data_IF_989959847854
#
_entry.id   IF_989959847854
#
_cell.length_a   1.000
_cell.length_b   1.000
_cell.length_c   1.000
_cell.angle_alpha   90.00
_cell.angle_beta   90.00
_cell.angle_gamma   90.00
#
_symmetry.space_group_name_H-M   'P 1'
#
loop_
_entity.id
_entity.type
_entity.pdbx_description
1 polymer ?
#
# COMPACT_ATOMS: atom_id res chain seq x y z
N UNK A 1 -52.40 49.60 -3.72
CA UNK A 1 -51.03 49.26 -4.10
C UNK A 1 -49.74 48.75 -2.71
N UNK A 2 -49.70 47.76 -2.69
CA UNK A 2 -48.67 47.28 -1.77
C UNK A 2 -47.77 46.47 -2.02
N UNK A 3 -46.48 46.00 -2.55
CA UNK A 3 -45.98 45.63 -2.99
C UNK A 3 -45.40 44.89 -2.10
N UNK A 4 -44.64 43.40 -2.46
CA UNK A 4 -43.47 42.54 -1.44
C UNK A 4 -43.96 41.64 -0.79
N UNK A 5 -44.72 40.70 -1.33
CA UNK A 5 -44.67 39.53 -0.36
C UNK A 5 -43.18 39.06 -0.36
N UNK A 6 -43.04 38.54 0.81
CA UNK A 6 -42.12 37.11 1.14
C UNK A 6 -41.19 37.11 0.66
N UNK A 7 -40.36 37.60 0.06
CA UNK A 7 -39.06 37.18 -1.41
C UNK A 7 -37.78 36.95 -0.13
N UNK A 8 -37.40 36.99 0.90
CA UNK A 8 -36.45 37.20 1.55
C UNK A 8 -36.13 35.76 2.21
N UNK A 9 -37.16 34.60 2.32
CA UNK A 9 -37.09 33.94 3.03
C UNK A 9 -36.47 32.32 2.30
N UNK A 10 -37.00 32.64 1.17
CA UNK A 10 -36.75 31.50 0.24
C UNK A 10 -34.84 31.21 -0.24
N UNK A 11 -33.87 32.07 0.14
CA UNK A 11 -32.47 32.17 -0.90
C UNK A 11 -31.62 32.16 0.45
N UNK A 12 -31.73 32.11 1.42
CA UNK A 12 -31.03 31.71 2.71
C UNK A 12 -30.58 29.90 2.41
N UNK A 13 -31.79 29.59 2.17
CA UNK A 13 -32.13 27.83 2.00
C UNK A 13 -31.14 27.15 1.37
N UNK A 14 -30.94 27.81 0.08
CA UNK A 14 -30.35 27.20 -0.96
C UNK A 14 -28.67 27.06 -0.93
N UNK A 15 -28.11 28.15 -0.05
CA UNK A 15 -26.77 28.09 0.60
C UNK A 15 -25.52 27.14 0.81
N UNK A 16 -26.67 26.27 2.13
CA UNK A 16 -26.05 25.32 2.40
C UNK A 16 -26.25 23.96 2.18
N UNK A 17 -26.84 23.45 0.69
CA UNK A 17 -26.81 22.39 -0.35
C UNK A 17 -25.30 22.29 -0.90
N UNK A 18 -24.67 23.32 -1.11
CA UNK A 18 -23.46 24.11 -2.10
C UNK A 18 -21.83 23.35 -1.38
N UNK A 19 -22.00 23.24 0.14
CA UNK A 19 -21.00 22.87 0.93
C UNK A 19 -20.62 21.18 0.46
N UNK A 20 -20.57 20.87 -0.73
CA UNK A 20 -20.08 19.68 -1.19
C UNK A 20 -18.45 19.14 -0.40
N UNK A 21 -18.17 18.74 0.48
CA UNK A 21 -16.76 18.56 1.30
C UNK A 21 -15.72 18.08 0.11
N UNK A 22 -15.23 18.78 -0.59
CA UNK A 22 -13.78 19.23 -1.77
C UNK A 22 -12.67 19.51 -0.14
N UNK A 23 -12.60 17.74 -0.05
CA UNK A 23 -11.57 17.22 0.59
C UNK A 23 -10.75 17.12 0.02
N UNK A 24 -9.13 17.57 -0.60
CA UNK A 24 -8.21 16.97 -0.95
C UNK A 24 -8.04 15.70 -0.98
N UNK A 25 -7.78 14.32 -1.53
CA UNK A 25 -7.23 13.72 -0.74
C UNK A 25 -5.97 13.36 0.01
N UNK A 26 -5.61 12.83 1.30
CA UNK A 26 -4.52 13.37 2.02
C UNK A 26 -3.30 12.20 1.21
N UNK A 27 -2.34 13.38 0.81
CA UNK A 27 -1.53 13.10 0.41
C UNK A 27 -0.12 11.55 0.35
N UNK A 28 -1.31 10.20 0.19
CA UNK A 28 -1.02 8.64 0.43
C UNK A 28 0.75 8.49 0.06
N UNK A 29 2.01 8.28 0.87
CA UNK A 29 3.03 8.01 0.22
C UNK A 29 3.06 6.25 -0.11
N UNK A 30 2.83 6.38 -1.51
CA UNK A 30 2.57 4.71 -1.56
C UNK A 30 3.78 4.20 -1.53
N UNK A 31 4.12 3.02 -0.69
CA UNK A 31 5.80 2.18 -0.83
C UNK A 31 5.55 1.51 -2.11
N UNK A 32 4.19 1.53 -2.87
CA UNK A 32 5.02 0.79 -4.51
C UNK A 32 4.58 1.96 -5.06
N UNK A 33 5.16 2.36 -6.15
CA UNK A 33 4.69 3.47 -7.16
C UNK A 33 3.47 3.43 -7.87
N UNK A 34 2.69 3.58 -8.25
CA UNK A 34 1.33 3.93 -9.36
C UNK A 34 1.91 3.91 -10.58
N UNK A 35 2.51 2.51 -10.70
CA UNK A 35 3.02 2.50 -12.20
C UNK A 35 1.49 2.67 -13.68
N UNK A 36 1.76 3.71 -14.26
CA UNK A 36 1.04 3.99 -15.63
C UNK A 36 1.29 2.27 -16.59
N UNK A 37 0.67 1.91 -17.05
CA UNK A 37 0.37 0.31 -17.75
C UNK A 37 1.18 0.46 -19.08
N UNK A 38 2.02 -0.34 -19.15
CA UNK A 38 2.63 -1.00 -20.41
C UNK A 38 3.43 -1.88 -20.17
N UNK A 39 4.21 -1.33 -18.97
CA UNK A 39 5.57 -2.42 -19.23
C UNK A 39 5.78 -3.11 -17.85
N UNK A 40 4.56 -3.61 -16.93
CA UNK A 40 4.83 -4.32 -15.41
C UNK A 40 3.35 -5.59 -16.06
N UNK A 41 3.81 -6.60 -15.53
CA UNK A 41 2.75 -7.84 -15.21
C UNK A 41 2.75 -7.83 -13.96
N UNK A 42 1.55 -8.43 -13.85
CA UNK A 42 0.96 -9.01 -12.29
C UNK A 42 2.44 -10.21 -12.33
N UNK A 43 3.25 -10.21 -11.31
CA UNK A 43 3.84 -11.81 -11.00
C UNK A 43 2.61 -12.93 -10.99
N UNK A 44 3.31 -14.03 -11.04
CA UNK A 44 2.56 -15.32 -10.56
C UNK A 44 2.96 -15.12 -8.89
N UNK A 45 1.51 -15.46 -8.48
CA UNK A 45 1.47 -15.63 -6.99
C UNK A 45 2.52 -17.28 -6.36
N UNK A 46 3.24 -16.49 -6.18
CA UNK A 46 4.70 -17.30 -5.31
C UNK A 46 4.68 -17.31 -4.18
N UNK A 47 4.64 -18.11 -2.97
CA UNK A 47 4.98 -17.91 -1.55
C UNK A 47 5.90 -18.46 -1.21
N UNK A 48 7.29 -18.04 -0.69
CA UNK A 48 7.98 -18.85 -0.10
C UNK A 48 7.93 -19.31 0.92
N UNK A 49 8.49 -20.62 1.71
CA UNK A 49 8.25 -20.67 3.14
C UNK A 49 9.17 -19.84 3.80
N UNK A 50 9.05 -18.91 4.91
CA UNK A 50 9.78 -18.44 5.89
C UNK A 50 10.36 -19.15 7.17
N UNK A 51 11.47 -19.30 7.29
CA UNK A 51 12.25 -19.82 8.74
C UNK A 51 11.16 -19.45 10.11
N UNK A 52 10.55 -20.31 10.71
CA UNK A 52 9.98 -20.08 11.86
C UNK A 52 10.65 -19.33 13.36
N UNK A 53 10.77 -18.60 13.85
CA UNK A 53 11.53 -18.01 15.12
C UNK A 53 11.69 -16.70 15.24
N UNK A 54 12.31 -16.00 15.98
CA UNK A 54 12.11 -15.03 16.71
C UNK A 54 12.20 -14.20 14.86
N UNK A 55 11.47 -12.75 15.08
CA UNK A 55 11.50 -12.65 13.67
C UNK A 55 11.69 -10.72 13.85
N UNK A 56 12.68 -10.33 13.89
CA UNK A 56 12.78 -8.61 15.04
C UNK A 56 13.41 -7.80 13.73
N UNK A 57 12.86 -6.34 13.68
CA UNK A 57 13.44 -5.18 13.13
C UNK A 57 15.24 -5.57 13.66
N UNK A 58 16.17 -5.53 12.24
CA UNK A 58 17.88 -5.69 12.67
C UNK A 58 18.12 -6.54 12.54
N UNK A 59 17.25 -7.97 12.55
CA UNK A 59 18.08 -9.37 12.46
C UNK A 59 17.94 -9.87 10.55
N UNK A 60 18.88 -10.78 10.72
CA UNK A 60 19.45 -11.25 9.60
C UNK A 60 18.57 -12.59 8.90
N UNK A 61 17.60 -12.91 7.97
CA UNK A 61 17.48 -13.53 7.53
C UNK A 61 17.14 -14.29 6.11
N UNK A 62 17.82 -15.69 6.23
CA UNK A 62 17.97 -16.40 5.17
C UNK A 62 16.71 -16.26 4.54
N UNK A 63 16.50 -16.96 2.92
CA UNK A 63 15.29 -17.26 2.31
C UNK A 63 15.66 -17.68 1.18
N UNK A 64 16.16 -19.28 1.18
CA UNK A 64 17.18 -19.71 -0.10
C UNK A 64 18.29 -19.36 0.07
N UNK A 65 18.79 -18.90 -1.31
CA UNK A 65 20.52 -18.32 -1.09
C UNK A 65 20.49 -17.23 -0.88
N UNK A 66 19.29 -16.24 -0.81
CA UNK A 66 19.50 -14.82 -0.31
C UNK A 66 19.52 -14.45 1.13
N UNK A 67 20.05 -13.48 1.44
CA UNK A 67 20.34 -12.92 2.61
C UNK A 67 19.54 -11.76 2.55
N UNK A 68 18.35 -11.56 3.56
CA UNK A 68 17.64 -10.40 3.66
C UNK A 68 17.86 -9.87 5.36
N UNK A 69 18.12 -8.14 5.64
CA UNK A 69 18.18 -8.00 6.51
C UNK A 69 16.30 -7.55 7.38
N UNK A 70 15.99 -7.59 8.06
CA UNK A 70 14.55 -7.61 8.73
C UNK A 70 14.58 -5.95 9.23
N UNK A 71 13.88 -5.22 8.23
CA UNK A 71 13.32 -3.59 8.86
C UNK A 71 12.72 -3.38 9.40
N UNK A 72 10.94 -2.85 8.56
CA UNK A 72 10.30 -2.31 9.18
C UNK A 72 9.22 -3.40 9.46
N UNK A 73 8.10 -3.44 10.43
CA UNK A 73 6.82 -4.19 11.14
C UNK A 73 5.46 -3.21 10.50
N UNK A 74 4.77 -3.52 9.65
CA UNK A 74 3.57 -2.47 9.28
C UNK A 74 2.47 -3.51 8.77
N UNK A 75 1.30 -2.90 9.02
CA UNK A 75 -0.13 -3.39 8.63
C UNK A 75 -0.32 -3.65 7.03
N UNK A 76 -0.42 -4.47 6.24
CA UNK A 76 -0.77 -4.65 4.75
C UNK A 76 -2.58 -4.13 4.59
N UNK A 77 -2.08 -3.59 3.06
CA UNK A 77 -3.69 -2.73 2.62
C UNK A 77 -5.15 -3.98 2.98
N UNK A 78 -4.08 -5.76 2.96
CA UNK A 78 -5.24 -6.66 3.49
C UNK A 78 -5.87 -6.78 4.79
N UNK A 79 -4.81 -6.38 5.78
CA UNK A 79 -5.09 -6.31 6.94
C UNK A 79 -4.41 -7.30 7.52
N UNK A 80 -2.91 -7.93 7.15
CA UNK A 80 -1.93 -8.96 7.27
C UNK A 80 -0.53 -8.07 8.14
N UNK A 81 -0.02 -8.55 9.19
CA UNK A 81 0.70 -8.32 9.67
C UNK A 81 2.00 -8.33 8.43
N UNK A 82 2.90 -7.42 8.78
CA UNK A 82 4.06 -7.45 7.02
C UNK A 82 5.11 -7.47 7.88
N UNK A 83 6.30 -7.54 7.60
CA UNK A 83 7.57 -7.27 8.02
C UNK A 83 8.50 -6.79 6.57
N UNK A 84 9.15 -5.43 6.19
CA UNK A 84 9.36 -5.20 5.32
C UNK A 84 10.81 -5.98 4.94
N UNK A 85 11.97 -6.32 4.34
CA UNK A 85 13.01 -6.95 3.91
C UNK A 85 13.89 -6.53 2.88
N UNK A 86 15.46 -6.09 3.80
CA UNK A 86 15.71 -5.40 2.51
C UNK A 86 17.25 -6.23 2.10
N UNK A 87 17.29 -6.74 0.91
CA UNK A 87 18.39 -7.65 0.21
C UNK A 87 19.78 -6.85 0.57
N UNK A 88 20.32 -7.73 0.50
CA UNK A 88 22.11 -7.61 1.08
C UNK A 88 22.43 -6.98 -0.06
N UNK A 89 22.26 -8.11 -1.23
CA UNK A 89 23.01 -7.86 -2.41
C UNK A 89 22.55 -6.95 -3.46
N UNK A 90 21.27 -6.85 -3.66
CA UNK A 90 20.33 -5.86 -3.97
C UNK A 90 19.54 -4.57 -3.55
N UNK A 91 19.84 -4.25 -2.48
CA UNK A 91 19.31 -3.08 -1.70
C UNK A 91 17.96 -2.27 -2.71
N UNK A 92 18.22 -2.45 -4.01
CA UNK A 92 16.88 -1.59 -4.90
C UNK A 92 15.62 -2.54 -4.95
N UNK A 93 15.81 -3.67 -4.46
CA UNK A 93 14.93 -5.36 -4.46
C UNK A 93 14.33 -5.67 -3.22
N UNK A 94 13.17 -4.84 -3.29
CA UNK A 94 12.59 -4.58 -1.97
C UNK A 94 11.67 -6.03 -1.59
N UNK A 95 11.34 -6.72 -0.53
CA UNK A 95 10.78 -7.88 -0.34
C UNK A 95 10.21 -7.56 0.89
N UNK A 96 8.60 -8.49 1.01
CA UNK A 96 7.93 -8.37 2.13
C UNK A 96 7.63 -9.94 2.43
N UNK A 97 7.91 -10.01 4.00
CA UNK A 97 7.01 -11.70 4.74
C UNK A 97 6.09 -10.84 5.22
N UNK A 98 4.55 -11.78 5.36
CA UNK A 98 3.27 -11.58 5.88
C UNK A 98 3.15 -12.62 6.42
N UNK A 99 2.39 -12.42 7.41
CA UNK A 99 1.72 -13.52 8.32
C UNK A 99 0.67 -14.13 7.57
N UNK A 100 0.02 -15.40 7.62
CA UNK A 100 -0.93 -15.81 7.13
C UNK A 100 -0.76 -16.95 8.14
N UNK A 101 -2.50 -17.37 8.63
CA UNK A 101 -2.42 -18.65 9.37
C UNK A 101 -1.28 -19.11 10.06
N UNK A 102 -1.16 -17.97 11.08
CA UNK A 102 0.52 -18.21 11.89
C UNK A 102 1.79 -18.65 11.21
N UNK A 103 2.18 -18.34 10.08
CA UNK A 103 3.09 -18.46 9.59
C UNK A 103 3.72 -17.47 8.82
N UNK A 104 4.96 -17.18 8.52
CA UNK A 104 5.62 -16.30 8.18
C UNK A 104 5.52 -16.86 6.52
N UNK A 105 5.37 -15.93 5.61
CA UNK A 105 5.32 -16.14 4.00
C UNK A 105 5.70 -15.40 3.47
N UNK A 106 6.49 -15.21 2.15
CA UNK A 106 7.37 -14.31 1.27
C UNK A 106 6.42 -14.19 0.48
N UNK A 107 5.69 -13.12 0.04
CA UNK A 107 5.09 -12.90 -0.79
C UNK A 107 5.83 -12.54 -2.41
N UNK A 108 5.86 -13.03 -3.52
CA UNK A 108 6.05 -12.71 -4.87
C UNK A 108 5.96 -11.13 -4.72
N UNK A 109 6.32 -10.31 -5.59
CA UNK A 109 6.22 -8.88 -6.11
C UNK A 109 5.44 -9.07 -7.24
N UNK A 110 3.94 -7.75 -6.36
CA UNK A 110 3.34 -7.65 -7.19
C UNK A 110 3.39 -7.47 -8.75
N UNK A 111 4.62 -7.04 -8.85
CA UNK A 111 4.75 -6.20 -10.16
C UNK A 111 6.56 -6.97 -10.92
N UNK A 112 5.91 -7.71 -11.84
CA UNK A 112 7.67 -7.63 -12.77
C UNK A 112 7.64 -6.60 -14.26
N UNK A 113 8.78 -6.41 -13.95
CA UNK A 113 9.27 -5.83 -15.15
C UNK A 113 9.05 -6.33 -16.22
N UNK A 114 8.09 -5.92 -17.07
CA UNK A 114 8.40 -6.81 -18.29
C UNK A 114 9.90 -6.33 -18.89
N UNK A 115 11.12 -6.99 -19.20
CA UNK A 115 12.28 -6.01 -20.00
C UNK A 115 12.14 -6.16 -21.83
N UNK A 116 11.63 -5.25 -22.21
CA UNK A 116 11.86 -4.65 -23.46
C UNK A 116 13.02 -4.96 -24.35
N UNK A 117 12.84 -6.32 -25.02
CA UNK A 117 14.22 -7.22 -25.96
C UNK A 117 14.34 -6.11 -26.24
#
# INVERSE_FOLDING_TARGET
MSIIRSLSAGLIGLTVLLSGCSSAPTQVNANIPLVSGDSMRLADSQVYPVPQGNLSPGEMLQIGNEQYQIHNRYISASGLTCMSLRDLTNPANRRAICERDGQWQMLAPLLTQISAK
#
